data_IF_266369680887
#
_entry.id   IF_266369680887
#
_cell.length_a   1.000
_cell.length_b   1.000
_cell.length_c   1.000
_cell.angle_alpha   90.00
_cell.angle_beta   90.00
_cell.angle_gamma   90.00
#
_symmetry.space_group_name_H-M   'P 1'
#
loop_
_entity.id
_entity.type
_entity.pdbx_description
1 polymer ?
#
# COMPACT_ATOMS: atom_id res chain seq x y z
N UNK A 1 9.39 7.81 7.34
CA UNK A 1 9.70 7.26 5.43
C UNK A 1 10.66 7.80 4.79
N UNK A 2 10.83 9.22 5.53
CA UNK A 2 11.58 9.77 4.37
C UNK A 2 13.17 8.94 3.95
N UNK A 3 13.65 8.46 5.13
CA UNK A 3 14.92 7.62 4.52
C UNK A 3 14.77 6.85 3.83
N UNK A 4 13.90 5.77 3.87
CA UNK A 4 13.40 4.74 2.99
C UNK A 4 12.96 5.16 1.54
N UNK A 5 12.36 6.48 1.53
CA UNK A 5 11.86 6.43 0.02
C UNK A 5 13.31 7.64 -0.25
N UNK A 6 14.24 8.01 0.26
CA UNK A 6 15.67 8.57 0.00
C UNK A 6 16.27 7.55 -0.83
N UNK A 7 16.21 6.21 -0.33
CA UNK A 7 17.13 4.84 -0.17
C UNK A 7 16.38 4.41 -1.66
N UNK A 8 15.07 4.28 -2.06
CA UNK A 8 14.52 4.32 -3.08
C UNK A 8 14.56 5.16 -4.24
N UNK A 9 14.99 5.96 -4.11
CA UNK A 9 14.84 6.73 -4.92
C UNK A 9 16.51 6.87 -5.91
N UNK A 10 17.28 6.79 -4.84
CA UNK A 10 18.96 6.71 -4.74
C UNK A 10 18.91 5.35 -5.86
N UNK A 11 17.81 4.44 -6.01
CA UNK A 11 18.03 3.16 -7.02
C UNK A 11 17.02 3.29 -8.04
N UNK A 12 16.79 4.36 -8.30
CA UNK A 12 16.10 4.54 -9.43
C UNK A 12 14.49 5.10 -9.48
N UNK A 13 13.89 5.22 -8.33
CA UNK A 13 12.66 5.15 -7.72
C UNK A 13 12.10 6.47 -8.10
N UNK A 14 11.12 7.00 -8.63
CA UNK A 14 10.13 8.15 -9.13
C UNK A 14 9.37 8.54 -7.63
N UNK A 15 9.39 9.96 -6.94
CA UNK A 15 8.76 9.95 -5.60
C UNK A 15 6.85 10.36 -6.71
N UNK A 16 6.01 10.01 -6.52
CA UNK A 16 4.84 9.95 -7.27
C UNK A 16 4.42 9.82 -8.43
N UNK A 17 5.43 8.46 -8.73
CA UNK A 17 5.15 8.04 -9.79
C UNK A 17 5.58 6.50 -9.07
N UNK A 18 6.42 6.36 -8.96
CA UNK A 18 6.74 4.42 -9.10
C UNK A 18 7.18 4.24 -7.19
N UNK A 19 7.53 5.22 -6.74
CA UNK A 19 6.80 4.99 -4.71
C UNK A 19 5.89 6.35 -4.52
N UNK A 20 4.89 5.98 -3.67
CA UNK A 20 3.72 6.58 -3.54
C UNK A 20 3.11 6.46 -2.43
N UNK A 21 2.65 7.09 -1.21
CA UNK A 21 2.20 6.93 0.01
C UNK A 21 0.78 7.37 -0.64
N UNK A 22 0.37 6.45 0.63
CA UNK A 22 -1.29 6.76 1.11
C UNK A 22 -1.42 6.85 2.64
N UNK A 23 -1.32 7.94 2.54
CA UNK A 23 -1.85 8.16 4.36
C UNK A 23 -3.25 8.44 4.24
N UNK A 24 -3.29 8.15 5.23
CA UNK A 24 -4.94 7.64 5.87
C UNK A 24 -5.07 8.53 7.28
N UNK A 25 -6.35 8.97 7.63
CA UNK A 25 -6.68 9.35 9.08
C UNK A 25 -6.67 8.14 9.98
N UNK A 26 -5.25 8.14 10.86
CA UNK A 26 -5.18 7.16 11.98
C UNK A 26 -5.74 7.31 12.98
N UNK A 27 -6.71 8.22 12.83
CA UNK A 27 -7.89 8.31 14.16
C UNK A 27 -8.60 7.38 13.99
N UNK A 28 -9.39 6.90 12.85
CA UNK A 28 -10.65 6.13 12.25
C UNK A 28 -10.40 4.70 12.17
N UNK A 29 -11.10 3.59 12.95
CA UNK A 29 -11.13 2.58 12.59
C UNK A 29 -11.30 2.16 11.02
N UNK A 30 -10.84 0.85 10.84
CA UNK A 30 -10.78 0.21 9.50
C UNK A 30 -11.96 0.58 8.80
N UNK A 31 -13.34 0.54 9.41
CA UNK A 31 -14.52 0.46 8.64
C UNK A 31 -14.87 1.87 8.75
N UNK A 32 -14.63 2.36 9.33
CA UNK A 32 -14.44 4.22 8.92
C UNK A 32 -13.53 4.36 7.32
N UNK A 33 -13.02 3.57 6.96
CA UNK A 33 -12.09 4.43 6.29
C UNK A 33 -12.32 4.19 4.56
N UNK A 34 -14.02 3.46 4.49
CA UNK A 34 -14.41 3.34 3.03
C UNK A 34 -13.74 4.01 2.07
N UNK A 35 -13.95 5.57 1.87
CA UNK A 35 -13.39 6.12 0.80
C UNK A 35 -11.49 5.76 0.55
N UNK A 36 -10.96 5.52 1.66
CA UNK A 36 -9.69 5.93 1.62
C UNK A 36 -9.19 4.25 0.99
N UNK A 37 -10.24 3.36 1.14
CA UNK A 37 -9.75 1.80 0.54
C UNK A 37 -9.99 2.17 -1.20
N UNK A 38 -11.11 2.52 -1.15
CA UNK A 38 -11.19 3.12 -2.72
C UNK A 38 -10.74 3.79 -3.26
N UNK A 39 -9.69 4.90 -2.71
CA UNK A 39 -8.09 5.61 -3.41
C UNK A 39 -7.51 4.85 -3.24
N UNK A 40 -7.10 3.84 -2.11
CA UNK A 40 -5.65 2.88 -1.95
C UNK A 40 -5.89 2.02 -3.52
N UNK A 41 -6.95 1.63 -3.82
CA UNK A 41 -7.43 0.42 -4.82
C UNK A 41 -6.92 1.40 -6.19
N UNK A 42 -7.84 2.41 -6.26
CA UNK A 42 -7.46 3.03 -7.45
C UNK A 42 -5.59 3.35 -7.80
N UNK A 43 -5.32 4.30 -6.23
CA UNK A 43 -3.49 4.17 -6.35
C UNK A 43 -2.84 3.10 -6.74
N UNK A 44 -3.34 1.72 -6.22
CA UNK A 44 -2.62 0.48 -6.50
C UNK A 44 -2.89 0.34 -8.13
N UNK A 45 -4.10 0.46 -9.06
CA UNK A 45 -3.87 0.48 -10.19
C UNK A 45 -3.26 1.28 -10.93
N UNK A 46 -3.48 2.70 -10.47
CA UNK A 46 -2.80 3.41 -11.43
C UNK A 46 -1.05 3.30 -11.13
N UNK A 47 -0.66 3.07 -9.87
CA UNK A 47 0.77 2.48 -10.09
C UNK A 47 1.25 1.82 -11.03
N UNK A 48 0.22 0.53 -10.93
CA UNK A 48 0.83 -0.32 -11.89
C UNK A 48 0.47 -0.18 -13.10
N UNK A 49 -0.42 0.17 -13.74
CA UNK A 49 -0.04 0.54 -15.15
C UNK A 49 0.84 1.48 -15.61
N UNK A 50 0.66 2.95 -14.64
CA UNK A 50 2.58 4.00 -14.66
C UNK A 50 3.53 3.15 -14.75
N UNK A 51 3.80 1.89 -14.39
CA UNK A 51 4.78 1.28 -13.90
C UNK A 51 5.09 -0.06 -15.47
N UNK A 52 4.43 0.11 -16.15
CA UNK A 52 3.92 -1.14 -17.91
C UNK A 52 3.62 -2.39 -17.18
N UNK A 53 2.45 -2.60 -16.40
CA UNK A 53 1.89 -3.68 -15.72
C UNK A 53 2.87 -4.28 -15.01
N UNK A 54 3.72 -3.70 -13.73
CA UNK A 54 4.50 -4.06 -13.18
C UNK A 54 3.79 -4.65 -11.39
N UNK A 55 3.54 -5.32 -11.20
CA UNK A 55 2.65 -5.55 -9.58
C UNK A 55 3.22 -4.44 -8.43
N UNK A 56 2.95 -4.15 -7.27
CA UNK A 56 3.30 -3.47 -6.67
C UNK A 56 3.73 -3.92 -5.46
N UNK A 57 4.21 -3.64 -4.37
CA UNK A 57 5.12 -3.93 -3.62
C UNK A 57 4.76 -3.02 -2.71
N UNK A 58 3.87 -3.33 -1.40
CA UNK A 58 3.13 -2.70 -0.44
C UNK A 58 4.12 -2.98 1.01
N UNK A 59 4.58 -1.60 1.28
CA UNK A 59 5.63 -1.76 2.56
C UNK A 59 3.99 -0.77 3.95
N UNK A 60 4.21 -1.20 4.66
CA UNK A 60 3.28 -0.64 5.90
C UNK A 60 4.07 -1.22 7.31
N UNK A 61 3.83 0.20 8.31
CA UNK A 61 4.44 0.50 9.17
C UNK A 61 3.29 0.38 10.52
N UNK A 62 3.51 0.00 11.62
CA UNK A 62 3.06 -0.05 13.05
C UNK A 62 1.15 -0.43 12.66
N UNK A 63 0.18 0.11 12.82
CA UNK A 63 -1.22 0.71 12.99
C UNK A 63 -1.60 0.17 10.71
N UNK A 64 -0.60 0.60 10.19
CA UNK A 64 -1.00 0.61 8.76
C UNK A 64 -1.19 -0.80 8.25
N UNK A 65 0.11 -2.07 9.01
CA UNK A 65 -0.47 -3.26 8.98
C UNK A 65 -1.47 -3.75 8.66
N UNK A 66 -2.10 -4.21 9.81
CA UNK A 66 -3.25 -4.56 10.40
C UNK A 66 -4.64 -4.01 8.92
N UNK A 67 -4.10 -2.21 9.32
CA UNK A 67 -5.39 -1.42 7.88
C UNK A 67 -4.78 -1.98 6.73
N UNK A 68 -4.03 -1.98 6.10
CA UNK A 68 -3.87 -2.63 4.57
C UNK A 68 -3.91 -4.36 4.95
N UNK A 69 -3.79 -5.57 5.73
CA UNK A 69 -4.32 -6.27 5.46
C UNK A 69 -5.51 -6.63 5.67
N UNK A 70 -6.50 -5.49 6.77
CA UNK A 70 -8.28 -5.57 6.55
C UNK A 70 -8.41 -4.98 5.11
N UNK A 71 -7.75 -4.40 4.03
CA UNK A 71 -7.95 -4.11 2.75
C UNK A 71 -7.68 -5.58 2.06
N UNK A 72 -6.32 -5.95 1.76
CA UNK A 72 -6.53 -7.12 1.56
C UNK A 72 -7.42 -8.37 1.73
N UNK A 73 -7.79 -8.64 2.66
CA UNK A 73 -9.11 -9.17 2.89
C UNK A 73 -10.28 -9.01 2.34
N UNK A 74 -10.57 -7.90 2.05
CA UNK A 74 -11.73 -7.34 1.14
C UNK A 74 -11.76 -7.71 -0.41
N UNK A 75 -10.27 -7.74 -0.48
CA UNK A 75 -10.06 -8.09 -2.19
C UNK A 75 -10.22 -8.88 -2.72
N UNK A 76 -10.76 -8.93 -4.09
CA UNK A 76 -10.73 -10.79 -4.93
C UNK A 76 -9.51 -11.44 -5.18
N UNK A 77 -9.18 -12.29 -5.06
CA UNK A 77 -7.98 -13.45 -4.73
C UNK A 77 -7.52 -12.63 -6.32
N UNK A 78 -7.65 -13.21 -7.54
CA UNK A 78 -7.89 -12.13 -8.56
C UNK A 78 -6.92 -10.88 -8.72
N UNK A 79 -8.03 -10.17 -8.23
CA UNK A 79 -7.07 -8.60 -7.92
C UNK A 79 -5.56 -8.48 -7.39
N UNK A 80 -5.62 -9.51 -6.17
CA UNK A 80 -4.36 -9.27 -5.15
C UNK A 80 -3.09 -9.93 -6.17
N UNK A 81 -3.59 -11.21 -7.18
CA UNK A 81 -2.73 -11.71 -7.71
C UNK A 81 -2.29 -11.08 -8.96
N UNK A 82 -3.18 -10.06 -9.47
CA UNK A 82 -2.97 -9.07 -10.49
C UNK A 82 -1.69 -8.10 -9.96
N UNK A 83 -2.50 -7.35 -9.14
CA UNK A 83 -1.52 -5.87 -8.18
C UNK A 83 -1.06 -6.52 -7.49
N UNK A 84 -0.71 -6.63 -6.79
CA UNK A 84 0.27 -7.20 -5.42
C UNK A 84 1.43 -8.24 -5.60
N UNK A 85 2.67 -7.48 -5.45
CA UNK A 85 3.92 -8.47 -5.36
C UNK A 85 4.02 -9.24 -4.59
N UNK A 86 3.99 -8.27 -3.09
CA UNK A 86 4.22 -8.92 -1.98
C UNK A 86 4.12 -7.66 -0.85
N UNK A 87 3.90 -7.67 0.02
CA UNK A 87 3.20 -7.17 1.16
C UNK A 87 4.77 -6.87 2.50
N UNK A 88 5.53 -6.03 2.83
CA UNK A 88 6.19 -6.18 4.01
C UNK A 88 5.77 -5.17 5.00
N UNK A 89 6.03 -5.97 6.29
CA UNK A 89 5.39 -5.36 6.89
C UNK A 89 6.30 -4.56 7.94
N UNK A 90 6.10 -3.79 8.68
CA UNK A 90 7.11 -3.54 9.82
C UNK A 90 6.52 -3.13 11.04
N UNK A 91 6.78 -3.75 11.84
CA UNK A 91 6.64 -3.94 13.00
C UNK A 91 5.16 -3.58 13.39
N UNK A 92 4.49 -4.61 12.66
CA UNK A 92 2.88 -5.09 12.33
C UNK A 92 2.22 -5.51 14.11
N UNK A 93 1.25 -4.67 14.20
CA UNK A 93 0.44 -4.73 15.39
C UNK A 93 -0.70 -5.90 14.97
N UNK A 94 -0.03 -7.00 15.51
CA UNK A 94 -1.08 -8.09 14.79
C UNK A 94 -2.56 -8.36 15.69
N UNK A 95 -2.66 -7.82 16.50
CA UNK A 95 -3.39 -8.28 17.40
C UNK A 95 -2.50 -9.97 18.13
N UNK A 96 -2.50 -10.32 20.01
CA UNK A 96 -1.91 -11.57 20.02
C UNK A 96 -3.36 -12.71 20.17
#
# INVERSE_FOLDING_TARGET
FNNIVNDLVAIGYTRGFSVRGAPFDFRKAPNELGDYFLDLQALIEDTYLKNNNTKVVAIAHSMGNPVFLYFLNHQPQTWKDKFIQSFITLAGVWGR
#
